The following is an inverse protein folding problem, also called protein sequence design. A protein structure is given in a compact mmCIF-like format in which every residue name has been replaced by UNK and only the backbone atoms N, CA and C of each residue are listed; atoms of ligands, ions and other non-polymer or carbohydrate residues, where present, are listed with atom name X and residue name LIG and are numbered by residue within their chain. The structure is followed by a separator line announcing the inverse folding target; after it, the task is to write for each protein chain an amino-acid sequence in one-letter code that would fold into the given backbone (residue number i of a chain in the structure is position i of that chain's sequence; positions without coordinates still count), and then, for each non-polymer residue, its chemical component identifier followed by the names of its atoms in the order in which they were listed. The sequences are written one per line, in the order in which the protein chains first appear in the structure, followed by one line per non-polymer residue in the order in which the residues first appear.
data_IF_750345292051
#
_entry.id   IF_750345292051
#
_cell.length_a   1.000
_cell.length_b   1.000
_cell.length_c   1.000
_cell.angle_alpha   90.00
_cell.angle_beta   90.00
_cell.angle_gamma   90.00
#
_symmetry.space_group_name_H-M   'P 1'
#
loop_
_entity.id
_entity.type
_entity.pdbx_description
1 polymer ?
#
# COMPACT_ATOMS: atom_id res chain seq x y z
N UNK A 1 -42.61 -4.40 27.41
CA UNK A 1 -42.57 -4.16 26.15
C UNK A 1 -41.39 -3.27 25.73
N UNK A 2 -40.64 -3.14 25.88
CA UNK A 2 -39.65 -1.42 25.19
C UNK A 2 -38.62 -1.89 25.34
N UNK A 3 -37.93 -2.58 23.75
CA UNK A 3 -36.60 -2.91 24.13
C UNK A 3 -36.17 -2.05 23.35
N UNK A 4 -34.65 -1.72 23.54
CA UNK A 4 -33.77 -0.75 22.31
C UNK A 4 -33.54 0.14 22.41
N UNK A 5 -32.49 0.90 23.58
CA UNK A 5 -31.37 2.19 22.68
C UNK A 5 -30.03 1.37 22.99
N UNK A 6 -29.62 1.15 22.17
CA UNK A 6 -28.00 1.21 21.81
C UNK A 6 -26.65 1.66 22.56
N UNK A 7 -25.98 0.47 22.53
CA UNK A 7 -24.74 0.40 23.50
C UNK A 7 -23.40 0.79 22.20
N UNK A 8 -22.98 1.41 22.86
CA UNK A 8 -21.47 1.51 22.04
C UNK A 8 -20.48 2.86 22.98
N UNK A 9 -20.42 1.83 24.24
CA UNK A 9 -19.15 2.53 25.08
C UNK A 9 -17.94 3.56 24.42
N UNK A 10 -17.84 4.60 24.34
CA UNK A 10 -17.09 5.60 25.61
C UNK A 10 -15.68 4.80 25.90
N UNK A 11 -15.10 5.55 25.53
CA UNK A 11 -13.51 5.44 25.32
C UNK A 11 -13.54 6.29 27.16
N UNK A 12 -12.73 5.77 28.13
CA UNK A 12 -11.89 6.24 29.44
C UNK A 12 -11.54 4.91 30.17
N UNK A 13 -10.49 4.55 31.10
CA UNK A 13 -9.51 4.38 31.88
C UNK A 13 -9.96 2.87 32.15
N UNK A 14 -8.19 2.62 32.12
CA UNK A 14 -7.51 2.00 33.07
C UNK A 14 -5.90 1.85 32.59
N UNK A 15 -5.07 2.56 33.18
CA UNK A 15 -4.73 2.27 34.79
C UNK A 15 -3.63 2.11 34.27
N UNK A 16 -2.00 2.95 34.95
CA UNK A 16 -1.39 3.14 36.43
C UNK A 16 -1.07 1.92 37.11
N UNK A 17 0.02 1.22 36.13
CA UNK A 17 1.15 0.59 36.80
C UNK A 17 2.51 0.86 35.68
N UNK A 18 3.29 1.90 36.40
CA UNK A 18 3.99 2.21 37.68
C UNK A 18 4.91 0.55 37.69
N UNK A 19 6.00 0.69 37.29
CA UNK A 19 7.31 1.98 37.37
C UNK A 19 8.52 0.76 37.96
N UNK A 20 10.00 1.06 37.10
CA UNK A 20 10.84 -0.04 38.31
C UNK A 20 11.23 -1.09 36.84
N UNK A 21 12.62 -0.54 36.14
CA UNK A 21 13.63 -1.20 36.09
C UNK A 21 14.65 -0.33 35.40
N UNK A 22 15.10 0.98 36.13
CA UNK A 22 16.06 1.80 35.68
C UNK A 22 17.27 0.54 35.57
N UNK A 23 18.05 0.21 34.66
CA UNK A 23 19.68 -0.24 34.79
C UNK A 23 19.76 0.76 32.99
N UNK A 24 20.70 1.37 33.75
CA UNK A 24 21.29 2.29 32.83
C UNK A 24 22.57 0.82 32.28
N UNK A 25 22.32 0.20 31.47
CA UNK A 25 23.36 -0.85 30.24
C UNK A 25 23.37 0.45 29.04
N UNK A 26 24.39 0.38 28.74
CA UNK A 26 24.91 1.42 28.28
C UNK A 26 24.80 0.85 26.70
N UNK A 27 23.62 0.87 26.35
CA UNK A 27 22.63 -0.13 25.49
C UNK A 27 23.40 0.90 23.94
N UNK A 28 24.22 -0.14 23.16
CA UNK A 28 24.66 0.88 22.00
C UNK A 28 23.30 0.58 21.01
N UNK A 29 23.00 1.75 21.18
CA UNK A 29 21.63 2.45 20.26
C UNK A 29 22.09 2.03 19.23
N UNK A 30 21.36 0.80 18.22
CA UNK A 30 21.74 0.56 16.69
C UNK A 30 20.85 1.18 16.15
N UNK A 31 19.89 2.32 16.52
CA UNK A 31 19.30 3.23 16.11
C UNK A 31 19.18 5.04 16.58
N UNK A 32 19.50 5.83 16.47
CA UNK A 32 19.29 6.93 16.67
C UNK A 32 18.27 7.60 16.38
N UNK A 33 17.23 7.71 17.09
CA UNK A 33 15.71 8.61 16.81
C UNK A 33 15.91 9.46 17.07
N UNK A 34 15.06 10.88 16.11
CA UNK A 34 14.84 12.39 16.75
C UNK A 34 14.08 12.31 17.97
N UNK A 35 14.10 13.26 18.99
CA UNK A 35 13.10 13.48 19.86
C UNK A 35 11.55 13.31 19.21
N UNK A 36 10.91 13.91 18.29
CA UNK A 36 9.66 13.94 17.80
C UNK A 36 9.28 13.07 16.93
N UNK A 37 10.58 12.54 16.57
CA UNK A 37 9.58 11.25 16.14
C UNK A 37 9.47 9.72 16.87
N UNK A 38 10.60 9.86 17.98
CA UNK A 38 10.10 8.63 19.11
C UNK A 38 9.01 8.80 19.46
N UNK A 39 8.41 10.49 19.83
CA UNK A 39 6.88 10.69 19.93
C UNK A 39 6.25 10.80 19.71
N UNK A 40 6.33 10.48 17.94
CA UNK A 40 5.22 9.99 17.13
C UNK A 40 4.70 8.37 17.15
N UNK A 41 6.11 7.74 16.92
CA UNK A 41 6.19 6.50 17.15
C UNK A 41 5.18 6.04 18.53
N UNK A 42 5.66 6.37 19.78
CA UNK A 42 4.53 6.34 21.03
C UNK A 42 3.64 6.63 20.61
N UNK A 43 3.03 7.72 19.84
CA UNK A 43 1.64 7.99 19.81
C UNK A 43 0.63 7.08 18.95
N UNK A 44 1.89 6.58 17.51
CA UNK A 44 1.56 5.55 16.78
C UNK A 44 1.41 4.04 17.97
N UNK A 45 1.75 3.80 18.71
CA UNK A 45 1.62 2.58 19.40
C UNK A 45 0.41 2.63 20.70
N UNK A 46 0.69 3.81 21.34
CA UNK A 46 -0.60 4.17 21.94
C UNK A 46 -1.94 4.26 21.09
N UNK A 47 -2.01 4.64 19.90
CA UNK A 47 -3.24 4.37 19.49
C UNK A 47 -3.56 3.13 19.03
N UNK A 48 -4.94 2.56 19.48
CA UNK A 48 -5.19 1.50 19.03
C UNK A 48 -5.86 1.26 17.43
N UNK A 49 -6.35 2.26 16.46
CA UNK A 49 -6.78 2.29 15.22
C UNK A 49 -5.59 2.75 14.56
N UNK A 50 -4.44 1.63 14.20
CA UNK A 50 -3.40 2.34 13.21
C UNK A 50 -3.38 0.62 12.64
N UNK A 51 -3.41 0.58 11.58
CA UNK A 51 -3.03 -0.61 10.64
C UNK A 51 -1.95 -1.46 11.62
N UNK A 52 -2.41 -2.67 11.23
CA UNK A 52 -0.97 -3.33 11.96
C UNK A 52 0.41 -3.53 11.66
N UNK A 53 0.63 -3.16 10.07
CA UNK A 53 1.85 -3.25 9.94
C UNK A 53 2.43 -1.94 10.49
N UNK A 54 1.86 -0.47 10.21
CA UNK A 54 2.38 0.70 11.05
C UNK A 54 2.80 0.34 12.13
N UNK A 55 2.00 -0.17 13.14
CA UNK A 55 2.37 -0.83 14.34
C UNK A 55 3.67 -1.50 14.52
N UNK A 56 3.69 -2.25 13.90
CA UNK A 56 4.91 -3.63 14.21
C UNK A 56 5.78 -2.68 13.80
N UNK A 57 6.05 -1.49 12.39
CA UNK A 57 7.45 -0.86 12.47
C UNK A 57 7.85 -0.30 13.22
N UNK A 58 6.30 0.23 14.02
CA UNK A 58 6.61 1.24 15.15
C UNK A 58 7.36 0.64 16.16
N UNK A 59 6.85 -0.50 16.36
CA UNK A 59 7.37 -1.55 17.60
C UNK A 59 8.82 -1.66 17.42
N UNK A 60 9.40 -2.04 16.37
CA UNK A 60 10.22 -2.23 15.82
C UNK A 60 11.67 -1.27 15.57
N UNK A 61 11.09 -0.07 15.52
CA UNK A 61 12.12 1.23 15.25
C UNK A 61 12.31 1.31 16.76
N UNK A 62 11.25 1.56 17.47
CA UNK A 62 11.49 1.83 19.00
C UNK A 62 11.87 1.11 19.85
N UNK A 63 12.40 -0.70 19.56
CA UNK A 63 12.73 -1.25 20.26
C UNK A 63 14.21 -1.35 19.56
N UNK A 64 14.83 -0.83 18.71
CA UNK A 64 16.03 -0.08 18.34
C UNK A 64 16.20 0.25 18.79
N UNK A 65 15.59 1.74 19.49
CA UNK A 65 16.01 3.03 19.42
C UNK A 65 16.17 2.81 21.41
N UNK A 66 15.41 1.41 22.06
CA UNK A 66 15.59 1.11 23.47
C UNK A 66 16.90 0.21 23.25
N UNK A 67 17.64 -0.14 22.41
CA UNK A 67 19.29 -0.46 22.03
C UNK A 67 18.50 -2.41 21.73
N UNK A 68 17.35 -2.63 21.75
CA UNK A 68 17.32 -4.00 21.28
C UNK A 68 18.07 -4.70 20.21
N UNK A 69 18.58 -5.86 20.27
CA UNK A 69 19.23 -6.45 18.56
C UNK A 69 18.31 -6.41 17.82
N UNK A 70 18.77 -6.77 16.70
CA UNK A 70 17.40 -6.78 14.83
C UNK A 70 16.49 -8.40 15.32
N UNK A 71 17.31 -9.23 16.14
CA UNK A 71 16.19 -10.54 16.56
C UNK A 71 15.42 -9.85 17.68
N UNK A 72 15.55 -9.40 18.68
CA UNK A 72 14.60 -9.33 19.56
C UNK A 72 13.94 -8.28 19.09
N UNK A 73 14.17 -7.46 18.44
CA UNK A 73 13.21 -6.19 17.97
C UNK A 73 12.04 -6.97 16.86
N UNK A 74 12.94 -8.33 16.09
CA UNK A 74 12.14 -8.67 15.32
C UNK A 74 10.65 -9.45 16.09
N UNK A 75 11.14 -10.32 17.10
CA UNK A 75 10.40 -10.89 17.97
C UNK A 75 9.55 -10.10 18.64
N UNK A 76 9.57 -8.93 19.06
CA UNK A 76 8.73 -8.21 19.63
C UNK A 76 8.05 -7.50 18.56
N UNK A 77 8.00 -7.10 17.37
CA UNK A 77 7.18 -7.21 16.09
C UNK A 77 6.92 -8.20 15.71
N UNK A 78 7.06 -9.35 15.92
CA UNK A 78 6.12 -10.63 15.49
C UNK A 78 6.66 -10.54 13.70
N UNK A 79 8.01 -10.21 13.63
CA UNK A 79 8.25 -10.24 12.21
C UNK A 79 9.94 -10.85 12.17
N UNK A 80 10.53 -11.47 10.77
CA UNK A 80 12.09 -11.46 10.76
C UNK A 80 13.24 -10.07 11.11
N UNK A 81 13.80 -10.55 11.85
CA UNK A 81 15.81 -9.80 12.05
C UNK A 81 15.63 -8.55 10.64
N UNK A 82 15.44 -9.40 8.96
CA UNK A 82 15.85 -8.54 7.87
C UNK A 82 14.76 -7.12 7.49
N UNK A 83 13.27 -7.61 8.00
CA UNK A 83 12.27 -6.69 7.99
C UNK A 83 12.93 -5.70 8.92
N UNK A 84 13.24 -5.89 9.90
CA UNK A 84 13.81 -4.86 11.34
C UNK A 84 15.02 -4.11 10.71
N UNK A 85 16.10 -4.97 9.94
CA UNK A 85 17.26 -4.41 9.54
C UNK A 85 16.70 -3.40 8.34
N UNK A 86 16.09 -3.55 7.14
CA UNK A 86 15.48 -2.81 6.16
C UNK A 86 14.64 -1.68 6.93
N UNK A 87 13.79 -1.57 8.11
CA UNK A 87 13.10 -0.58 8.35
C UNK A 87 14.42 0.78 9.02
N UNK A 88 15.25 0.46 9.46
CA UNK A 88 16.49 0.64 10.15
C UNK A 88 17.06 1.60 8.93
N UNK A 89 17.51 1.01 8.23
CA UNK A 89 18.16 1.53 7.15
C UNK A 89 17.17 2.50 6.08
N UNK A 90 15.97 2.06 6.18
CA UNK A 90 14.94 3.41 5.12
C UNK A 90 14.47 4.28 6.21
N UNK A 91 14.57 4.90 7.71
CA UNK A 91 14.51 5.77 8.64
C UNK A 91 15.94 6.26 8.03
N UNK A 92 16.94 5.75 8.43
CA UNK A 92 18.43 6.64 8.02
C UNK A 92 17.88 7.57 6.62
N UNK A 93 17.54 6.89 5.63
CA UNK A 93 17.34 7.51 4.27
C UNK A 93 16.12 8.42 4.58
N UNK A 94 14.92 7.93 4.76
CA UNK A 94 13.58 8.80 4.83
C UNK A 94 12.93 9.26 6.02
N UNK A 95 13.68 9.05 7.17
CA UNK A 95 12.89 9.43 8.53
C UNK A 95 11.63 8.71 8.64
N UNK A 96 10.60 8.83 9.02
CA UNK A 96 9.30 8.13 10.15
C UNK A 96 8.74 7.58 8.63
N UNK A 97 8.79 8.24 7.49
CA UNK A 97 8.37 7.78 6.00
C UNK A 97 8.34 6.23 6.06
N UNK A 98 9.28 5.60 6.62
CA UNK A 98 9.12 4.47 6.25
C UNK A 98 8.09 3.64 6.94
N UNK A 99 7.07 3.96 8.13
CA UNK A 99 5.80 3.57 8.40
C UNK A 99 4.84 3.17 7.02
N UNK A 100 4.68 3.98 6.54
CA UNK A 100 4.17 4.05 5.19
C UNK A 100 4.56 3.00 4.20
N UNK A 101 3.67 2.21 3.77
CA UNK A 101 4.17 1.38 2.10
C UNK A 101 4.52 2.32 1.55
N UNK A 102 5.16 1.96 0.53
CA UNK A 102 5.42 3.09 -1.01
C UNK A 102 4.04 2.79 -1.91
N UNK A 103 4.44 3.59 -2.82
CA UNK A 103 2.94 3.66 -3.40
C UNK A 103 3.21 2.24 -4.47
N UNK A 104 2.24 1.08 -4.63
CA UNK A 104 2.33 0.16 -5.08
C UNK A 104 2.50 0.37 -6.94
N UNK A 105 3.57 0.22 -7.50
CA UNK A 105 3.76 0.63 -8.84
C UNK A 105 2.95 -0.82 -9.56
N UNK A 106 1.38 -0.12 -9.96
CA UNK A 106 0.58 -1.42 -10.16
C UNK A 106 1.36 -2.16 -11.56
N UNK A 107 0.54 -2.95 -12.00
CA UNK A 107 0.85 -3.62 -13.08
C UNK A 107 1.11 -2.68 -14.37
N UNK A 108 1.83 -2.08 -15.14
CA UNK A 108 2.64 -1.13 -15.91
C UNK A 108 1.11 -0.84 -17.10
N UNK A 109 0.74 0.02 -17.49
CA UNK A 109 -0.69 -0.14 -18.65
C UNK A 109 -0.05 -0.73 -19.64
N UNK A 110 -0.40 -2.28 -20.63
CA UNK A 110 -0.09 -2.18 -21.44
C UNK A 110 -0.62 -1.34 -22.89
N UNK A 111 -1.91 -0.54 -22.55
CA UNK A 111 -2.38 -0.13 -23.85
C UNK A 111 -2.69 1.39 -23.06
N UNK A 112 -2.39 2.64 -23.85
CA UNK A 112 -2.42 4.22 -23.17
C UNK A 112 -3.44 4.63 -23.81
N UNK A 113 -3.80 5.53 -22.84
CA UNK A 113 -5.37 6.32 -22.75
C UNK A 113 -5.20 6.75 -24.32
N UNK A 114 -4.97 6.76 -25.15
CA UNK A 114 -4.57 7.58 -26.63
C UNK A 114 -5.34 6.53 -27.69
N UNK A 115 -4.55 4.75 -26.88
CA UNK A 115 -4.93 4.08 -28.39
C UNK A 115 -6.32 3.30 -27.73
N UNK A 116 -7.02 3.48 -26.71
CA UNK A 116 -8.09 2.91 -25.94
C UNK A 116 -9.04 4.40 -26.82
N UNK A 117 -9.17 5.48 -26.47
CA UNK A 117 -10.12 6.37 -27.45
C UNK A 117 -9.85 6.02 -28.62
N UNK A 118 -8.85 5.79 -29.59
CA UNK A 118 -8.94 5.70 -31.26
C UNK A 118 -9.90 3.99 -31.59
N UNK A 119 -9.46 3.29 -30.45
CA UNK A 119 -10.24 1.92 -30.84
C UNK A 119 -11.75 2.24 -30.95
N UNK A 120 -12.31 3.13 -29.16
CA UNK A 120 -13.59 3.09 -29.30
C UNK A 120 -14.10 4.27 -30.41
N UNK A 121 -13.64 4.94 -30.66
CA UNK A 121 -13.96 6.07 -31.90
C UNK A 121 -14.44 5.17 -33.25
N UNK A 122 -13.12 4.30 -33.35
CA UNK A 122 -13.52 3.39 -34.55
C UNK A 122 -14.79 2.11 -34.45
N UNK A 123 -14.79 1.61 -32.92
CA UNK A 123 -16.30 0.97 -33.07
C UNK A 123 -17.42 1.62 -33.03
N UNK A 124 -17.52 3.11 -33.07
CA UNK A 124 -18.28 3.91 -32.91
C UNK A 124 -19.14 4.07 -34.67
N UNK A 125 -17.91 3.93 -35.30
CA UNK A 125 -18.23 4.92 -36.73
C UNK A 125 -18.51 3.80 -37.40
N UNK A 126 -19.08 3.58 -38.81
CA UNK A 126 -19.70 2.81 -39.66
C UNK A 126 -18.82 1.71 -40.34
N UNK A 127 -18.88 0.65 -39.75
CA UNK A 127 -18.26 -0.52 -40.40
C UNK A 127 -17.70 -0.77 -41.77
N UNK A 128 -16.53 -1.17 -42.13
CA UNK A 128 -16.04 -1.52 -43.55
C UNK A 128 -17.00 -1.85 -44.27
N UNK A 129 -17.19 -1.79 -45.96
CA UNK A 129 -17.78 -2.57 -46.27
C UNK A 129 -17.78 -3.92 -46.81
N UNK A 130 -19.05 -4.88 -47.01
CA UNK A 130 -19.10 -5.85 -46.28
C UNK A 130 -19.77 -6.15 -45.57
N UNK A 131 -19.29 -5.44 -44.60
CA UNK A 131 -20.11 -5.65 -42.99
C UNK A 131 -21.55 -5.53 -42.13
N UNK A 132 -22.60 -6.09 -41.71
CA UNK A 132 -23.30 -5.24 -41.20
C UNK A 132 -22.75 -4.40 -39.72
N UNK A 133 -21.76 -5.15 -39.08
CA UNK A 133 -21.79 -4.39 -37.87
C UNK A 133 -19.86 -4.50 -37.64
N UNK A 134 -19.40 -3.79 -36.72
CA UNK A 134 -18.08 -4.15 -35.77
C UNK A 134 -18.55 -5.52 -34.98
N UNK A 135 -17.65 -6.39 -35.80
CA UNK A 135 -17.02 -7.69 -34.84
C UNK A 135 -15.25 -7.10 -34.07
N UNK A 136 -15.21 -7.61 -32.55
CA UNK A 136 -13.37 -7.98 -32.31
C UNK A 136 -12.79 -8.03 -32.68
N UNK A 137 -12.92 -9.46 -33.89
CA UNK A 137 -11.75 -9.37 -34.67
C UNK A 137 -11.83 -8.39 -35.66
N UNK A 138 -12.57 -8.19 -36.84
CA UNK A 138 -12.05 -6.94 -36.98
C UNK A 138 -12.00 -5.23 -37.05
N UNK A 139 -12.37 -5.01 -35.65
CA UNK A 139 -11.70 -4.00 -34.75
C UNK A 139 -10.17 -4.16 -34.68
N UNK A 140 -9.52 -5.65 -34.04
CA UNK A 140 -8.91 -5.93 -33.49
C UNK A 140 -7.21 -5.91 -35.15
N UNK A 141 -8.26 -6.24 -36.10
CA UNK A 141 -7.30 -6.15 -37.23
C UNK A 141 -7.17 -4.56 -37.69
N UNK A 142 -8.40 -4.12 -37.76
CA UNK A 142 -8.62 -2.43 -38.71
C UNK A 142 -7.55 -1.73 -37.46
N UNK A 143 -7.73 -1.82 -36.27
CA UNK A 143 -6.73 -1.39 -35.33
C UNK A 143 -5.19 -1.15 -35.73
N UNK A 144 -4.57 -2.13 -36.07
CA UNK A 144 -3.31 -2.75 -36.32
C UNK A 144 -3.40 -2.21 -37.72
N UNK A 145 -4.18 -2.21 -38.58
CA UNK A 145 -4.01 -1.55 -39.87
C UNK A 145 -4.09 0.10 -40.28
N UNK A 146 -4.83 0.64 -39.17
CA UNK A 146 -4.67 2.11 -38.92
C UNK A 146 -3.43 2.41 -38.34
N UNK A 147 -2.65 1.53 -37.70
CA UNK A 147 -1.04 1.83 -36.67
C UNK A 147 -1.17 2.55 -35.72
N UNK A 148 -3.02 1.88 -35.03
CA UNK A 148 -3.13 2.78 -33.69
C UNK A 148 -2.28 1.69 -32.33
N UNK A 149 -2.04 0.63 -32.86
CA UNK A 149 -1.25 -0.29 -32.01
C UNK A 149 -0.30 -1.19 -33.05
N UNK A 150 0.79 -1.85 -32.36
CA UNK A 150 1.77 -2.67 -33.21
C UNK A 150 0.94 -4.11 -33.10
N UNK A 151 0.68 -4.41 -32.10
CA UNK A 151 -0.54 -5.73 -32.13
C UNK A 151 -1.33 -6.07 -30.75
N UNK A 152 -2.87 -6.40 -31.23
CA UNK A 152 -3.76 -6.13 -30.63
C UNK A 152 -4.52 -7.85 -30.40
N UNK A 153 -4.35 -8.58 -29.15
CA UNK A 153 -5.21 -9.69 -29.24
C UNK A 153 -6.90 -9.01 -29.10
N UNK A 154 -7.72 -10.23 -30.09
CA UNK A 154 -8.88 -9.95 -30.05
C UNK A 154 -9.83 -9.98 -28.28
N UNK A 155 -9.45 -10.56 -27.53
CA UNK A 155 -9.81 -10.51 -26.05
C UNK A 155 -9.18 -9.68 -25.39
N UNK A 156 -8.37 -8.57 -25.80
CA UNK A 156 -8.07 -7.44 -25.53
C UNK A 156 -9.14 -6.20 -25.95
N UNK A 157 -9.18 -6.45 -27.24
CA UNK A 157 -10.49 -5.46 -27.30
C UNK A 157 -11.64 -5.30 -26.79
N UNK A 158 -11.78 -6.81 -26.78
CA UNK A 158 -13.54 -7.01 -26.02
C UNK A 158 -13.32 -6.18 -24.87
N UNK A 159 -12.30 -6.68 -23.42
CA UNK A 159 -12.05 -6.06 -22.73
C UNK A 159 -11.73 -4.64 -22.05
N UNK A 160 -11.20 -3.21 -23.73
CA UNK A 160 -11.10 -2.79 -23.65
C UNK A 160 -12.41 -2.06 -23.58
N UNK A 161 -13.45 -2.51 -24.59
CA UNK A 161 -14.30 -2.13 -24.87
C UNK A 161 -15.95 -2.76 -24.08
N UNK A 162 -15.76 -3.28 -23.42
CA UNK A 162 -16.59 -3.49 -22.32
C UNK A 162 -16.33 -2.87 -20.80
N UNK A 163 -15.31 -2.03 -20.63
CA UNK A 163 -15.47 -1.29 -19.84
C UNK A 163 -15.48 -0.12 -19.98
N UNK A 164 -16.15 0.60 -21.93
CA UNK A 164 -16.50 2.10 -21.84
C UNK A 164 -18.37 2.00 -21.84
N UNK A 165 -18.99 0.63 -21.93
CA UNK A 165 -20.50 0.66 -21.71
C UNK A 165 -20.53 0.30 -20.46
#
# INVERSE_FOLDING_TARGET
MQDDVVSTSSCKSHCIIRYVLDTVFMVKTHLELAASDRLELERVIACHNVPVKVYRRAMGLLALAEGHTLQEAGKRAGVGYNSVAAWRDGYKEKGLTVLQDAPRSGRPVKFDGPQRASLTALACSAPPEGHGRWTITLLADKAVELGFVEAISRARVAVILKKTS
#
